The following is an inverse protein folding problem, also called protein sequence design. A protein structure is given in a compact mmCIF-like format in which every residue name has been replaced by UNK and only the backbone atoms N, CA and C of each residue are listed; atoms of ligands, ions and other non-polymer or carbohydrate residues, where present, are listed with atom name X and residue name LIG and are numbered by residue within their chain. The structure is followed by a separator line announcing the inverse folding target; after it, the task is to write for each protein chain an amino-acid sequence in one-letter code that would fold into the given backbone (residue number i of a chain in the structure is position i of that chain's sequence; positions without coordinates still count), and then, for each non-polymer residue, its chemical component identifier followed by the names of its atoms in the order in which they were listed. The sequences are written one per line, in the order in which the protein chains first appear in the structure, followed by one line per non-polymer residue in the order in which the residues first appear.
data_IF_426358130253
#
_entry.id   IF_426358130253
#
_cell.length_a   1.000
_cell.length_b   1.000
_cell.length_c   1.000
_cell.angle_alpha   90.00
_cell.angle_beta   90.00
_cell.angle_gamma   90.00
#
_symmetry.space_group_name_H-M   'P 1'
#
loop_
_entity.id
_entity.type
_entity.pdbx_description
1 polymer ?
#
# COMPACT_ATOMS: atom_id res chain seq x y z
N UNK A 1 -21.46 -10.62 -10.31
CA UNK A 1 -19.90 -9.77 -10.54
C UNK A 1 -19.98 -8.61 -11.70
N UNK A 2 -19.61 -7.70 -11.18
CA UNK A 2 -19.47 -6.62 -11.28
C UNK A 2 -18.51 -6.25 -12.45
N UNK A 3 -18.63 -5.85 -14.03
CA UNK A 3 -17.10 -6.01 -15.04
C UNK A 3 -16.12 -5.53 -14.42
N UNK A 4 -14.93 -6.14 -14.97
CA UNK A 4 -13.43 -5.88 -14.61
C UNK A 4 -13.05 -4.40 -15.30
N UNK A 5 -12.17 -3.62 -15.02
CA UNK A 5 -12.09 -3.09 -15.80
C UNK A 5 -11.21 -3.42 -17.38
N UNK A 6 -11.55 -2.52 -18.02
CA UNK A 6 -11.04 -2.52 -19.18
C UNK A 6 -9.94 -1.66 -19.42
N UNK A 7 -9.25 -0.66 -18.67
CA UNK A 7 -8.38 0.25 -19.07
C UNK A 7 -6.76 -0.09 -18.07
N UNK A 8 -5.92 -0.14 -18.69
CA UNK A 8 -4.69 -0.15 -17.93
C UNK A 8 -4.48 1.25 -17.12
N UNK A 9 -3.95 1.56 -16.14
CA UNK A 9 -3.81 2.43 -15.47
C UNK A 9 -2.33 2.30 -15.04
N UNK A 10 -1.62 3.68 -15.11
CA UNK A 10 -0.28 3.95 -14.15
C UNK A 10 -0.58 5.33 -13.02
N UNK A 11 0.24 5.05 -12.22
CA UNK A 11 -0.07 6.63 -11.29
C UNK A 11 1.25 6.27 -9.95
N UNK A 12 1.35 8.03 -9.98
CA UNK A 12 2.13 8.37 -9.17
C UNK A 12 1.31 8.99 -7.64
N UNK A 13 1.97 8.62 -6.54
CA UNK A 13 1.40 9.17 -5.03
C UNK A 13 2.80 10.07 -4.78
N UNK A 14 2.22 11.35 -4.50
CA UNK A 14 3.06 12.20 -3.72
C UNK A 14 2.45 12.29 -2.04
N UNK A 15 3.29 11.89 -1.65
CA UNK A 15 2.84 12.51 0.05
C UNK A 15 3.97 12.99 1.19
N UNK A 16 3.67 13.93 1.86
CA UNK A 16 4.87 13.98 2.50
C UNK A 16 4.55 13.74 4.42
N UNK A 17 5.73 13.72 5.24
CA UNK A 17 5.74 13.29 6.39
C UNK A 17 6.35 14.59 6.81
N UNK A 18 5.81 15.30 7.99
CA UNK A 18 6.80 16.46 8.86
C UNK A 18 7.10 15.64 10.39
N UNK A 19 7.43 15.98 11.23
CA UNK A 19 8.04 15.44 12.68
C UNK A 19 7.46 13.82 13.05
N UNK A 20 7.83 13.08 11.98
CA UNK A 20 7.12 11.54 11.70
C UNK A 20 8.23 10.74 11.41
N UNK A 21 7.68 9.15 11.81
CA UNK A 21 8.38 7.98 11.42
C UNK A 21 7.22 7.73 10.07
N UNK A 22 7.72 7.70 8.53
CA UNK A 22 7.12 6.91 7.68
C UNK A 22 6.88 5.92 7.76
N UNK A 23 8.27 4.85 7.77
CA UNK A 23 8.17 3.45 8.05
C UNK A 23 9.78 3.33 8.57
N UNK A 24 8.71 2.79 9.93
CA UNK A 24 10.32 2.62 10.53
C UNK A 24 11.22 0.84 9.87
N UNK A 25 12.39 0.88 10.53
CA UNK A 25 12.99 -0.44 10.55
C UNK A 25 13.26 -1.11 11.55
N UNK A 26 12.13 -2.37 11.59
CA UNK A 26 12.81 -2.97 12.65
C UNK A 26 13.67 -3.76 13.09
N UNK A 27 14.99 -3.73 11.97
CA UNK A 27 16.35 -4.11 12.35
C UNK A 27 16.89 -2.83 12.59
N UNK A 28 17.19 -1.97 12.65
CA UNK A 28 17.75 -0.66 12.87
C UNK A 28 16.79 0.02 14.02
N UNK A 29 16.34 -0.59 14.84
CA UNK A 29 15.73 0.37 16.22
C UNK A 29 14.39 1.02 15.80
N UNK A 30 13.67 0.31 14.73
CA UNK A 30 12.55 1.04 14.63
C UNK A 30 13.03 2.86 13.73
N UNK A 31 14.16 2.94 13.00
CA UNK A 31 14.66 4.44 12.66
C UNK A 31 13.84 4.47 11.10
N UNK A 32 13.74 5.91 10.75
CA UNK A 32 12.74 5.78 9.41
C UNK A 32 14.36 5.23 8.61
N UNK A 33 13.13 4.45 7.31
CA UNK A 33 14.62 3.85 6.63
C UNK A 33 15.03 5.01 5.45
N UNK A 34 15.91 4.49 5.47
CA UNK A 34 17.10 5.56 4.61
C UNK A 34 18.13 4.46 3.37
N UNK A 35 18.34 5.31 2.35
CA UNK A 35 19.56 4.37 1.56
C UNK A 35 20.66 5.00 1.34
N UNK A 36 21.23 4.02 2.15
CA UNK A 36 22.90 4.52 3.21
C UNK A 36 23.54 5.52 1.44
N UNK A 37 23.10 5.15 0.33
CA UNK A 37 24.37 5.66 -0.72
C UNK A 37 23.71 7.19 -0.95
N UNK A 38 22.30 6.79 -1.39
CA UNK A 38 21.84 8.49 -1.43
C UNK A 38 20.90 9.41 -0.51
N UNK A 39 21.25 8.85 0.63
CA UNK A 39 20.24 9.21 1.52
C UNK A 39 18.74 9.39 1.67
N UNK A 40 18.28 9.19 0.66
CA UNK A 40 16.98 9.18 -0.05
C UNK A 40 15.85 8.11 1.21
N UNK A 41 15.11 9.10 1.53
CA UNK A 41 13.68 7.99 2.56
C UNK A 41 13.65 7.23 1.86
N UNK A 42 12.95 6.02 2.46
CA UNK A 42 11.98 4.88 1.82
C UNK A 42 10.82 4.35 2.54
N UNK A 43 9.90 4.15 2.02
CA UNK A 43 8.66 3.59 2.32
C UNK A 43 8.68 2.36 1.38
N UNK A 44 8.34 1.13 1.55
CA UNK A 44 8.07 0.06 1.33
C UNK A 44 6.12 -0.48 0.94
N UNK A 45 6.71 -0.50 -0.11
CA UNK A 45 4.83 -1.07 -0.66
C UNK A 45 3.71 -1.90 0.49
N UNK A 46 4.72 -2.66 1.16
CA UNK A 46 4.34 -3.35 2.08
C UNK A 46 3.54 -1.93 3.17
N UNK A 47 4.06 -1.48 3.40
CA UNK A 47 3.69 0.10 4.17
C UNK A 47 2.49 0.52 3.86
N UNK A 48 2.43 1.28 2.49
CA UNK A 48 1.23 1.73 1.64
C UNK A 48 0.22 0.88 1.43
N UNK A 49 0.37 -0.66 1.17
CA UNK A 49 -0.73 -1.58 0.64
C UNK A 49 -1.26 -2.12 2.49
N UNK A 50 -0.43 -1.78 3.42
CA UNK A 50 -1.21 -1.94 4.93
C UNK A 50 -2.13 -0.89 4.63
N UNK A 51 -2.06 0.78 4.63
CA UNK A 51 -2.62 1.87 5.39
C UNK A 51 -3.82 1.46 4.17
N UNK A 52 -3.67 1.16 2.48
CA UNK A 52 -4.92 0.47 2.03
C UNK A 52 -6.18 -0.10 2.46
N UNK A 53 -5.50 -1.31 3.28
CA UNK A 53 -6.17 -2.16 3.75
C UNK A 53 -7.17 -1.21 4.52
N UNK A 54 -6.57 -0.84 5.75
CA UNK A 54 -7.01 -0.13 6.62
C UNK A 54 -8.20 0.64 6.69
N UNK A 55 -7.89 1.46 5.87
CA UNK A 55 -9.02 2.17 5.30
C UNK A 55 -10.28 1.64 4.59
N UNK A 56 -9.96 0.56 3.84
CA UNK A 56 -10.68 -0.41 2.98
C UNK A 56 -11.57 -0.90 3.97
N UNK A 57 -11.05 -1.51 5.23
CA UNK A 57 -11.53 -2.03 6.53
C UNK A 57 -12.65 -1.08 7.39
N UNK A 58 -12.20 0.16 7.25
CA UNK A 58 -12.84 1.27 8.28
C UNK A 58 -13.84 1.06 7.01
N UNK A 59 -14.04 1.67 6.05
CA UNK A 59 -15.27 2.19 5.82
C UNK A 59 -16.38 1.21 4.98
N UNK A 60 -15.54 -0.38 4.97
CA UNK A 60 -16.44 -1.05 4.61
C UNK A 60 -17.07 -2.03 5.33
N UNK A 61 -16.58 -2.05 6.72
CA UNK A 61 -16.97 -2.65 7.70
C UNK A 61 -16.81 -4.54 7.57
N UNK A 62 -15.92 -5.24 6.68
CA UNK A 62 -16.20 -6.04 6.82
C UNK A 62 -17.35 -6.83 5.77
N UNK A 63 -17.66 -5.73 5.09
CA UNK A 63 -19.12 -5.99 3.72
C UNK A 63 -18.52 -6.67 2.83
N UNK A 64 -19.50 -7.80 2.42
CA UNK A 64 -19.35 -8.31 1.51
C UNK A 64 -18.51 -8.49 0.13
N UNK A 65 -17.91 -8.99 -0.10
CA UNK A 65 -16.91 -8.47 -1.06
C UNK A 65 -15.78 -7.79 -0.68
N UNK A 66 -15.86 -7.33 0.38
CA UNK A 66 -14.82 -6.36 0.87
C UNK A 66 -13.77 -6.61 2.32
N UNK A 67 -14.30 -7.81 2.36
CA UNK A 67 -13.38 -8.30 3.58
C UNK A 67 -11.47 -7.87 3.06
N UNK A 68 -10.75 -8.07 4.12
CA UNK A 68 -9.47 -8.21 4.46
C UNK A 68 -8.93 -9.68 4.81
N UNK A 69 -7.84 -9.92 4.01
CA UNK A 69 -7.22 -10.98 4.29
C UNK A 69 -6.38 -11.03 4.81
N UNK A 70 -5.37 -9.96 4.71
CA UNK A 70 -4.04 -9.51 5.68
C UNK A 70 -4.65 -8.93 6.51
N UNK A 71 -5.14 -9.12 7.72
CA UNK A 71 -6.08 -8.04 8.65
C UNK A 71 -5.28 -8.89 9.68
N UNK A 72 -4.90 -7.74 10.87
CA UNK A 72 -4.50 -8.45 11.99
C UNK A 72 -5.10 -8.84 13.00
N UNK A 73 -4.57 -10.05 13.80
CA UNK A 73 -4.93 -10.51 14.84
C UNK A 73 -5.48 -11.47 14.33
N UNK A 74 -5.62 -12.05 12.94
CA UNK A 74 -6.31 -12.92 12.43
C UNK A 74 -5.27 -13.65 11.25
N UNK A 75 -5.76 -15.21 12.01
CA UNK A 75 -4.71 -15.79 11.10
C UNK A 75 -5.14 -16.53 9.84
N UNK A 76 -4.36 -16.51 8.92
CA UNK A 76 -4.89 -16.21 7.20
C UNK A 76 -5.41 -18.01 7.16
N UNK A 77 -5.08 -18.67 7.61
CA UNK A 77 -5.34 -20.29 7.53
C UNK A 77 -7.02 -20.43 8.08
N UNK A 78 -7.30 -19.40 8.35
CA UNK A 78 -9.30 -19.03 8.50
C UNK A 78 -9.71 -18.83 7.73
N UNK A 79 -9.61 -17.93 6.97
CA UNK A 79 -9.76 -17.43 5.61
C UNK A 79 -9.93 -18.66 4.67
N UNK A 80 -8.65 -19.25 4.56
CA UNK A 80 -8.41 -20.32 3.68
C UNK A 80 -9.43 -21.10 3.99
N UNK A 81 -9.81 -22.14 5.48
CA UNK A 81 -10.86 -22.71 5.83
C UNK A 81 -12.51 -22.27 5.25
N UNK A 82 -12.48 -21.01 5.40
CA UNK A 82 -13.50 -20.45 5.06
C UNK A 82 -13.80 -21.07 3.31
N UNK A 83 -13.33 -20.42 2.89
CA UNK A 83 -13.37 -20.25 1.20
C UNK A 83 -13.03 -21.79 1.04
N UNK A 84 -12.94 -22.93 1.49
CA UNK A 84 -13.01 -24.63 1.69
C UNK A 84 -14.56 -25.25 1.85
N UNK A 85 -14.92 -24.90 3.13
CA UNK A 85 -16.37 -24.57 3.81
C UNK A 85 -16.97 -24.14 3.20
N UNK A 86 -16.95 -23.07 1.92
CA UNK A 86 -18.32 -22.52 1.01
C UNK A 86 -18.19 -23.60 0.08
N UNK A 87 -17.59 -24.31 -0.31
CA UNK A 87 -17.21 -25.21 -1.71
C UNK A 87 -17.47 -27.02 -1.19
N UNK A 88 -18.15 -27.07 0.49
CA UNK A 88 -18.51 -27.99 0.71
C UNK A 88 -16.98 -29.00 0.68
N UNK A 89 -15.82 -28.67 1.10
CA UNK A 89 -14.33 -29.33 0.99
C UNK A 89 -14.15 -29.43 2.68
N UNK A 90 -13.27 -30.77 3.10
CA UNK A 90 -12.52 -30.32 4.11
C UNK A 90 -11.81 -30.98 3.79
N UNK A 91 -10.61 -31.18 4.98
CA UNK A 91 -8.99 -31.76 4.73
C UNK A 91 -9.26 -33.56 4.45
N UNK A 92 -10.43 -34.21 5.15
CA UNK A 92 -10.54 -35.29 4.70
C UNK A 92 -11.02 -35.40 2.92
N UNK A 93 -11.76 -34.58 2.65
CA UNK A 93 -12.30 -34.56 1.19
C UNK A 93 -11.78 -33.89 0.09
N UNK A 94 -10.79 -33.22 0.12
CA UNK A 94 -10.11 -31.97 -0.73
C UNK A 94 -9.59 -32.98 -1.73
N UNK A 95 -8.56 -34.32 -0.84
CA UNK A 95 -8.01 -34.92 -2.37
C UNK A 95 -8.79 -36.00 -3.02
N UNK A 96 -9.93 -36.28 -2.84
CA UNK A 96 -11.18 -36.88 -3.42
C UNK A 96 -11.78 -35.87 -4.43
N UNK A 97 -12.21 -34.46 -4.01
CA UNK A 97 -13.21 -33.63 -4.73
C UNK A 97 -11.86 -32.30 -5.68
N UNK A 98 -10.65 -32.63 -5.38
CA UNK A 98 -9.77 -32.43 -6.54
C UNK A 98 -9.62 -33.37 -7.50
N UNK A 99 -9.73 -34.73 -7.39
CA UNK A 99 -9.53 -36.05 -8.89
C UNK A 99 -10.89 -35.84 -9.74
N UNK A 100 -12.33 -35.59 -8.73
CA UNK A 100 -13.23 -35.24 -9.06
C UNK A 100 -13.36 -34.12 -9.95
N UNK A 101 -13.43 -32.43 -9.49
CA UNK A 101 -13.31 -31.50 -10.18
C UNK A 101 -11.69 -30.97 -10.18
N UNK A 102 -11.19 -31.28 -11.72
CA UNK A 102 -9.79 -30.27 -12.05
C UNK A 102 -10.08 -28.94 -11.56
N UNK A 103 -11.23 -28.47 -11.85
CA UNK A 103 -11.28 -26.56 -11.61
C UNK A 103 -11.57 -26.35 -10.31
N UNK A 104 -11.32 -27.13 -9.20
CA UNK A 104 -11.63 -27.42 -7.84
C UNK A 104 -10.49 -26.08 -6.88
N UNK A 105 -9.52 -25.99 -7.39
CA UNK A 105 -8.23 -25.02 -7.15
C UNK A 105 -8.40 -23.79 -7.05
N UNK A 106 -8.98 -23.87 -8.75
CA UNK A 106 -9.65 -21.97 -9.85
C UNK A 106 -10.67 -22.01 -9.34
N UNK A 107 -11.64 -22.30 -8.60
CA UNK A 107 -13.17 -22.35 -7.71
C UNK A 107 -12.39 -21.57 -6.66
N UNK A 108 -11.79 -21.92 -5.88
CA UNK A 108 -11.49 -21.74 -4.32
C UNK A 108 -10.25 -20.23 -4.64
N UNK A 109 -9.84 -20.02 -5.61
CA UNK A 109 -9.24 -18.70 -5.77
C UNK A 109 -10.11 -17.86 -5.98
N UNK A 110 -10.85 -18.24 -7.22
CA UNK A 110 -12.27 -17.20 -7.49
C UNK A 110 -12.70 -16.90 -6.32
N UNK A 111 -13.30 -17.96 -5.27
CA UNK A 111 -13.82 -17.46 -4.48
C UNK A 111 -12.99 -16.66 -3.43
N UNK A 112 -12.03 -16.43 -3.39
CA UNK A 112 -10.93 -15.93 -2.48
C UNK A 112 -11.23 -14.44 -3.22
N UNK A 113 -10.63 -14.12 -4.15
CA UNK A 113 -10.74 -12.92 -5.22
C UNK A 113 -12.36 -12.34 -4.90
N UNK A 114 -13.19 -12.81 -4.80
CA UNK A 114 -14.72 -12.57 -4.69
C UNK A 114 -15.34 -11.74 -3.30
N UNK A 115 -14.58 -12.09 -2.29
CA UNK A 115 -14.43 -11.79 -0.97
C UNK A 115 -13.83 -11.36 -0.02
N UNK A 116 -12.18 -10.71 -0.83
CA UNK A 116 -11.62 -10.24 -0.40
C UNK A 116 -10.74 -9.28 -0.89
N UNK A 117 -11.02 -7.81 -0.87
CA UNK A 117 -10.80 -6.88 -1.57
C UNK A 117 -9.24 -6.89 -1.87
N UNK A 118 -8.06 -7.12 -0.84
CA UNK A 118 -6.90 -7.18 -1.16
C UNK A 118 -6.13 -8.01 -2.13
N UNK A 119 -6.92 -9.16 -1.87
CA UNK A 119 -6.78 -10.29 -3.14
C UNK A 119 -6.87 -10.38 -4.30
N UNK A 120 -8.26 -9.55 -4.74
CA UNK A 120 -8.71 -8.94 -5.61
C UNK A 120 -7.97 -8.16 -6.34
N UNK A 121 -7.52 -7.13 -5.46
CA UNK A 121 -6.33 -5.57 -6.00
C UNK A 121 -5.06 -6.30 -6.22
N UNK A 122 -4.35 -6.58 -4.89
CA UNK A 122 -2.53 -6.64 -4.52
C UNK A 122 -2.42 -8.17 -5.05
N UNK A 123 -3.45 -9.04 -4.74
CA UNK A 123 -3.04 -10.76 -4.81
C UNK A 123 -2.53 -10.85 -3.90
N UNK A 124 -2.15 -12.48 -3.53
CA UNK A 124 -1.66 -13.26 -2.58
C UNK A 124 -0.97 -14.25 -2.55
N UNK A 125 -0.22 -14.84 -1.62
CA UNK A 125 0.24 -16.00 -1.80
C UNK A 125 0.15 -16.90 -0.22
N UNK A 126 -0.89 -17.85 -1.09
CA UNK A 126 -1.71 -18.36 0.32
C UNK A 126 -1.37 -19.94 0.90
N UNK A 127 0.03 -20.19 -0.06
CA UNK A 127 0.41 -21.33 0.27
C UNK A 127 1.55 -21.36 1.38
N UNK A 128 1.72 -19.98 1.79
CA UNK A 128 3.21 -20.16 2.58
C UNK A 128 3.38 -19.99 3.91
N UNK A 129 4.22 -20.96 4.24
CA UNK A 129 4.77 -21.49 5.89
C UNK A 129 4.26 -22.32 6.63
N UNK A 130 2.56 -23.12 5.77
CA UNK A 130 2.24 -23.95 6.62
C UNK A 130 2.10 -25.20 5.61
N UNK A 131 2.21 -26.04 6.17
CA UNK A 131 1.87 -27.53 5.61
C UNK A 131 0.33 -27.64 5.57
N UNK A 132 -0.36 -27.17 5.16
CA UNK A 132 -1.68 -26.91 5.56
C UNK A 132 -2.48 -28.29 4.51
N UNK A 133 -3.13 -28.87 4.89
CA UNK A 133 -3.83 -29.53 3.62
C UNK A 133 -4.81 -28.66 2.86
N UNK A 134 -5.28 -27.97 3.20
CA UNK A 134 -6.48 -26.38 2.55
C UNK A 134 -5.31 -25.76 2.24
N UNK A 135 -4.87 -24.96 1.18
CA UNK A 135 -4.02 -24.22 0.45
C UNK A 135 -4.86 -23.45 -0.07
N UNK A 136 -5.04 -21.87 -0.69
CA UNK A 136 -5.98 -21.89 -1.33
C UNK A 136 -4.83 -21.03 -3.24
N UNK A 137 -3.72 -21.58 -3.10
CA UNK A 137 -2.76 -20.79 -4.15
C UNK A 137 -2.25 -19.66 -4.34
N UNK A 138 -1.53 -19.56 -5.54
CA UNK A 138 -1.28 -18.44 -5.18
C UNK A 138 -2.57 -16.84 -6.62
N UNK A 139 -2.50 -16.08 -5.93
CA UNK A 139 -3.15 -15.35 -6.92
C UNK A 139 -2.52 -13.69 -7.74
N UNK A 140 -1.97 -13.43 -8.30
CA UNK A 140 -1.52 -12.42 -9.03
C UNK A 140 -2.56 -11.02 -9.16
N UNK A 141 -2.33 -10.00 -8.47
CA UNK A 141 -3.28 -9.16 -8.35
C UNK A 141 -2.65 -8.20 -9.35
N UNK A 142 -3.61 -7.27 -10.12
CA UNK A 142 -3.46 -6.05 -11.57
C UNK A 142 -3.05 -4.85 -10.42
N UNK A 143 -2.72 -4.75 -9.42
CA UNK A 143 -2.41 -3.60 -9.18
C UNK A 143 -1.29 -3.65 -7.75
N UNK A 144 -0.19 -3.11 -8.60
CA UNK A 144 1.24 -3.32 -8.28
C UNK A 144 2.09 -2.05 -8.01
N UNK A 145 2.65 -2.04 -6.75
CA UNK A 145 3.19 -0.47 -6.32
C UNK A 145 4.60 -1.12 -6.31
N UNK A 146 5.23 0.33 -6.50
CA UNK A 146 7.09 0.11 -5.88
C UNK A 146 7.44 0.96 -4.37
N UNK A 147 8.23 1.27 -3.74
CA UNK A 147 8.88 1.21 -2.89
C UNK A 147 8.83 2.91 -2.90
N UNK A 148 8.16 4.07 -2.42
CA UNK A 148 8.16 5.11 -2.42
C UNK A 148 9.67 5.96 -1.96
N UNK A 149 10.13 6.95 -2.79
CA UNK A 149 11.44 7.28 -2.20
C UNK A 149 11.22 8.89 -2.07
N UNK A 150 11.98 9.46 -1.21
CA UNK A 150 11.65 10.42 -1.07
C UNK A 150 12.70 11.93 -2.14
N UNK A 151 11.70 12.88 -2.16
CA UNK A 151 12.21 13.39 -3.85
C UNK A 151 13.92 14.16 -3.42
N UNK A 152 13.90 14.44 -2.22
CA UNK A 152 15.32 14.92 -1.62
C UNK A 152 15.76 13.98 -0.69
N UNK A 153 17.29 13.88 -0.28
CA UNK A 153 17.92 12.91 0.83
C UNK A 153 16.74 13.83 1.96
N UNK A 154 16.87 12.76 3.06
CA UNK A 154 16.20 13.13 4.56
C UNK A 154 17.10 12.58 5.51
N UNK A 155 17.44 13.47 6.92
CA UNK A 155 17.62 13.27 7.88
C UNK A 155 17.77 12.67 9.14
N UNK A 156 17.29 11.39 9.47
CA UNK A 156 16.47 11.07 10.60
C UNK A 156 17.25 11.66 11.70
N UNK A 157 16.69 12.13 12.38
CA UNK A 157 16.45 12.50 14.34
C UNK A 157 15.97 11.89 15.40
N UNK A 158 17.03 11.43 16.25
CA UNK A 158 16.81 10.84 17.43
C UNK A 158 16.36 11.82 18.55
N UNK A 159 14.92 11.29 19.02
CA UNK A 159 14.26 12.47 19.72
C UNK A 159 14.11 11.53 20.99
N UNK A 160 14.60 12.55 22.35
CA UNK A 160 14.74 11.50 23.77
C UNK A 160 12.91 11.98 23.82
N UNK A 161 12.02 11.48 24.43
CA UNK A 161 10.67 11.55 24.77
C UNK A 161 11.11 11.23 26.60
N UNK A 162 10.51 11.66 27.35
CA UNK A 162 10.57 12.12 28.57
C UNK A 162 8.72 11.46 29.36
N UNK A 163 8.22 10.75 29.92
CA UNK A 163 7.11 10.04 30.79
C UNK A 163 7.14 9.84 32.18
N UNK A 164 6.14 11.32 32.63
CA UNK A 164 6.36 11.09 33.84
C UNK A 164 5.67 10.38 34.73
N UNK A 165 4.88 9.38 33.85
CA UNK A 165 4.91 7.88 34.82
C UNK A 165 5.39 6.71 34.59
N UNK A 166 5.69 6.41 35.99
CA UNK A 166 6.31 5.23 35.93
C UNK A 166 5.90 3.59 35.89
N UNK A 167 6.69 2.75 35.18
CA UNK A 167 6.06 1.25 35.21
C UNK A 167 5.47 0.45 36.08
N UNK A 168 6.08 0.51 36.86
CA UNK A 168 6.00 -0.88 38.32
C UNK A 168 6.42 0.24 39.67
N UNK A 169 5.58 0.01 40.68
CA UNK A 169 6.23 0.52 41.97
C UNK A 169 7.35 0.12 42.20
N UNK A 170 8.04 -0.94 41.82
CA UNK A 170 9.84 -0.92 42.29
C UNK A 170 10.55 0.11 41.72
N UNK A 171 10.06 0.47 40.04
CA UNK A 171 11.29 1.85 39.79
C UNK A 171 10.68 2.91 40.04
N UNK A 172 9.84 3.21 41.12
CA UNK A 172 8.83 4.56 41.77
C UNK A 172 9.91 4.87 42.71
N UNK A 173 11.00 3.83 42.86
CA UNK A 173 11.40 3.89 44.64
C UNK A 173 12.73 4.78 43.92
N UNK A 174 13.37 4.78 42.76
CA UNK A 174 14.45 4.64 42.04
C UNK A 174 14.97 5.56 40.89
N UNK A 175 13.50 6.03 40.54
CA UNK A 175 13.31 6.92 38.96
C UNK A 175 12.18 7.59 39.22
N UNK A 176 11.99 9.08 38.82
CA UNK A 176 11.08 9.96 38.93
C UNK A 176 10.44 9.56 37.56
N UNK A 177 10.61 9.59 36.90
CA UNK A 177 10.10 9.75 34.75
C UNK A 177 10.92 8.66 34.52
N UNK A 178 10.11 8.17 33.06
CA UNK A 178 11.10 6.79 31.91
C UNK A 178 11.19 7.79 31.01
N UNK A 179 12.31 7.28 30.53
CA UNK A 179 12.87 8.12 29.79
C UNK A 179 12.33 7.24 28.10
N UNK A 180 12.23 7.46 27.01
CA UNK A 180 11.88 6.78 25.65
C UNK A 180 12.59 7.59 24.08
N UNK A 181 13.09 6.68 22.89
CA UNK A 181 13.26 7.45 22.22
C UNK A 181 12.24 7.13 21.00
N UNK A 182 12.21 8.19 20.11
CA UNK A 182 11.47 8.62 18.91
C UNK A 182 12.40 9.01 17.82
N UNK A 183 12.35 7.88 16.78
CA UNK A 183 12.85 8.52 15.29
C UNK A 183 12.49 9.55 14.56
N UNK A 184 12.53 10.58 13.54
CA UNK A 184 11.80 10.99 13.14
C UNK A 184 11.88 11.77 11.92
N UNK A 185 11.86 12.15 10.45
CA UNK A 185 12.01 12.48 9.62
C UNK A 185 11.58 14.38 9.65
N UNK A 186 12.07 14.88 10.24
CA UNK A 186 11.64 16.54 10.10
C UNK A 186 11.12 16.88 9.19
N UNK A 187 11.38 16.92 7.92
CA UNK A 187 10.25 16.95 6.41
C UNK A 187 10.95 15.93 5.32
N UNK A 188 9.51 15.48 4.49
CA UNK A 188 10.11 14.60 3.74
C UNK A 188 8.85 14.36 2.63
N UNK A 189 9.28 14.80 1.37
CA UNK A 189 8.88 14.40 0.30
C UNK A 189 8.53 13.32 -0.73
N UNK A 190 7.72 12.47 -1.10
CA UNK A 190 7.78 10.91 -0.89
C UNK A 190 7.16 10.65 -2.67
N UNK A 191 7.54 9.81 -3.27
CA UNK A 191 7.13 9.99 -4.73
C UNK A 191 6.83 8.13 -4.51
N UNK A 192 5.48 7.71 -5.06
CA UNK A 192 5.47 6.38 -5.18
C UNK A 192 4.99 5.82 -6.58
N UNK A 193 5.44 4.92 -7.17
CA UNK A 193 4.85 4.30 -8.22
C UNK A 193 3.93 3.48 -8.57
N UNK A 194 3.27 3.01 -9.40
CA UNK A 194 2.15 2.33 -9.61
C UNK A 194 1.58 1.96 -10.73
N UNK A 195 1.15 0.28 -10.97
CA UNK A 195 0.25 -0.21 -12.38
C UNK A 195 -0.93 -0.52 -11.74
N UNK A 196 -1.71 -0.94 -12.61
CA UNK A 196 -2.54 -1.22 -12.82
C UNK A 196 -3.17 -2.06 -13.86
N UNK A 197 -3.20 -3.75 -14.37
CA UNK A 197 -3.10 -4.37 -15.21
C UNK A 197 -4.83 -4.84 -15.52
N UNK A 198 -5.37 -4.02 -16.36
CA UNK A 198 -6.51 -4.53 -17.00
C UNK A 198 -6.62 -5.95 -17.41
N UNK A 199 -5.64 -6.13 -17.85
CA UNK A 199 -5.68 -8.03 -18.18
C UNK A 199 -5.77 -8.86 -17.31
N UNK A 200 -5.01 -8.49 -15.79
CA UNK A 200 -4.82 -9.42 -14.96
C UNK A 200 -6.32 -8.88 -14.48
N UNK A 201 -6.55 -8.35 -14.44
CA UNK A 201 -7.98 -7.71 -13.76
C UNK A 201 -9.12 -8.60 -14.37
N UNK A 202 -9.50 -8.55 -15.46
CA UNK A 202 -10.22 -9.37 -16.43
C UNK A 202 -9.82 -11.20 -16.15
N UNK A 203 -8.77 -11.52 -16.34
CA UNK A 203 -8.54 -12.81 -16.62
C UNK A 203 -8.42 -13.71 -15.23
N UNK A 204 -8.54 -12.71 -13.93
CA UNK A 204 -7.77 -13.53 -12.84
C UNK A 204 -8.29 -13.22 -11.57
N UNK A 205 -8.59 -11.70 -11.40
CA UNK A 205 -9.29 -11.72 -10.12
C UNK A 205 -10.81 -10.92 -10.37
N UNK A 206 -11.06 -10.04 -10.90
CA UNK A 206 -12.51 -9.55 -11.23
C UNK A 206 -12.28 -8.09 -10.86
N UNK A 207 -11.24 -7.75 -10.74
CA UNK A 207 -11.27 -5.96 -10.10
C UNK A 207 -11.62 -5.31 -11.25
N UNK A 208 -12.87 -4.48 -10.28
CA UNK A 208 -14.03 -3.71 -11.19
C UNK A 208 -13.77 -2.34 -11.02
N UNK A 209 -14.55 -1.17 -11.87
CA UNK A 209 -14.41 -0.01 -11.85
C UNK A 209 -14.60 0.63 -10.24
N UNK A 210 -15.93 -0.64 -9.77
CA UNK A 210 -15.96 0.37 -8.08
C UNK A 210 -14.74 -0.23 -7.38
N UNK A 211 -14.48 -1.24 -7.38
CA UNK A 211 -12.36 -1.25 -6.74
C UNK A 211 -11.73 -0.36 -7.59
N UNK A 212 -11.87 -0.18 -8.44
CA UNK A 212 -10.65 1.00 -9.01
C UNK A 212 -10.41 2.65 -8.27
N UNK A 213 -11.79 2.91 -8.56
CA UNK A 213 -12.67 4.22 -7.45
C UNK A 213 -12.35 3.94 -6.25
N UNK A 214 -12.83 3.11 -5.60
CA UNK A 214 -12.21 2.69 -3.62
C UNK A 214 -10.62 2.74 -3.98
N UNK A 215 -10.23 2.00 -4.40
CA UNK A 215 -8.58 2.17 -4.34
C UNK A 215 -7.89 3.89 -4.78
N UNK A 216 -8.59 4.28 -5.33
CA UNK A 216 -8.37 6.06 -5.51
C UNK A 216 -8.71 6.48 -4.30
N UNK A 217 -9.93 6.37 -3.96
CA UNK A 217 -10.50 7.06 -2.51
C UNK A 217 -9.27 6.15 -1.85
N UNK A 218 -9.02 5.08 -0.98
CA UNK A 218 -7.97 4.70 0.16
C UNK A 218 -6.69 5.40 -0.13
N UNK A 219 -6.22 5.66 -1.67
CA UNK A 219 -5.12 6.02 -1.72
C UNK A 219 -5.14 7.93 -1.14
N UNK A 220 -6.13 8.77 -1.59
CA UNK A 220 -6.46 9.95 -0.78
C UNK A 220 -5.95 10.38 0.24
N UNK A 221 -7.18 8.80 1.12
CA UNK A 221 -7.11 8.68 2.67
C UNK A 221 -6.00 7.97 3.48
N UNK A 222 -4.88 7.80 2.68
CA UNK A 222 -3.92 7.05 3.00
C UNK A 222 -3.46 7.16 4.65
N UNK A 223 -3.65 8.43 5.26
CA UNK A 223 -3.11 8.91 6.62
C UNK A 223 -3.80 9.72 7.60
N UNK A 224 -5.75 9.47 6.50
CA UNK A 224 -6.70 10.49 7.36
C UNK A 224 -6.77 9.04 8.52
N UNK A 225 -7.11 8.15 8.57
CA UNK A 225 -7.40 7.35 9.97
C UNK A 225 -6.05 6.60 10.43
N UNK A 226 -5.03 7.02 9.80
CA UNK A 226 -3.25 6.40 10.50
C UNK A 226 -2.87 7.19 11.38
N UNK A 227 -3.01 8.22 11.88
CA UNK A 227 -2.85 9.51 12.90
C UNK A 227 -2.10 8.61 14.05
N UNK A 228 -0.82 9.16 14.72
CA UNK A 228 -0.06 8.51 15.63
C UNK A 228 0.95 9.22 16.21
N UNK A 229 1.19 9.17 17.33
CA UNK A 229 2.57 10.35 17.73
C UNK A 229 3.52 9.93 16.99
N UNK A 230 4.12 8.62 16.78
CA UNK A 230 5.50 8.17 15.71
C UNK A 230 5.21 8.51 14.51
N UNK A 231 3.89 8.24 13.89
CA UNK A 231 3.32 9.07 12.73
C UNK A 231 3.52 10.40 12.39
N UNK A 232 3.88 11.51 13.20
CA UNK A 232 3.75 12.51 13.24
C UNK A 232 2.66 13.31 11.98
N UNK A 233 3.27 14.32 11.31
CA UNK A 233 2.06 14.57 10.68
C UNK A 233 2.46 14.37 9.06
N UNK A 234 1.05 13.09 8.18
CA UNK A 234 1.65 12.93 7.18
C UNK A 234 -0.04 13.36 6.38
N UNK A 235 0.54 13.46 5.12
CA UNK A 235 -0.61 13.73 4.02
C UNK A 235 -0.60 13.53 2.73
N UNK A 236 -1.33 12.96 1.66
CA UNK A 236 -1.35 12.66 0.64
C UNK A 236 -1.42 13.88 -0.30
N UNK A 237 -0.79 14.42 -1.18
CA UNK A 237 -0.89 15.53 -1.57
C UNK A 237 -1.30 16.06 -2.85
N UNK A 238 -0.82 14.98 -3.87
CA UNK A 238 -1.43 14.55 -5.41
C UNK A 238 -1.12 12.91 -5.47
N UNK A 239 -2.06 12.40 -5.87
CA UNK A 239 -2.74 11.41 -6.86
C UNK A 239 -2.58 11.81 -8.06
N UNK A 240 -1.57 11.68 -8.85
CA UNK A 240 -1.37 11.43 -10.22
C UNK A 240 -1.96 10.25 -11.13
N UNK A 241 -3.40 10.52 -12.17
CA UNK A 241 -3.37 8.97 -12.82
C UNK A 241 -3.50 9.20 -14.15
N UNK A 242 -2.69 8.08 -14.87
CA UNK A 242 -2.27 8.16 -16.22
C UNK A 242 -3.82 6.82 -16.90
N UNK A 243 -4.44 7.09 -17.37
CA UNK A 243 -5.28 6.07 -18.13
C UNK A 243 -5.20 6.05 -19.51
N UNK A 244 -4.88 4.54 -20.03
CA UNK A 244 -4.69 4.40 -21.30
C UNK A 244 -6.27 3.99 -21.82
N UNK A 245 -6.44 3.93 -23.32
CA UNK A 245 -7.47 3.55 -23.90
C UNK A 245 -6.82 2.34 -23.89
N UNK A 246 -6.40 1.29 -23.95
CA UNK A 246 -6.33 -0.12 -24.33
C UNK A 246 -5.89 -0.57 -22.89
N UNK A 247 -6.32 -2.46 -22.98
CA UNK A 247 -6.09 -3.17 -22.04
C UNK A 247 -4.88 -3.07 -22.00
N UNK A 248 -4.25 -3.35 -22.60
CA UNK A 248 -2.63 -3.23 -22.79
C UNK A 248 -1.18 -2.30 -22.06
N UNK A 249 -2.03 -1.39 -22.65
CA UNK A 249 -1.43 0.45 -22.62
C UNK A 249 -0.93 0.62 -23.59
N UNK A 250 -1.19 1.99 -24.12
CA UNK A 250 -0.59 2.64 -25.45
C UNK A 250 0.99 2.80 -25.23
N UNK A 251 1.73 2.63 -24.25
CA UNK A 251 3.09 3.38 -24.15
C UNK A 251 3.48 2.76 -22.65
N UNK A 252 4.96 2.73 -22.71
CA UNK A 252 5.52 1.66 -21.21
C UNK A 252 5.90 2.98 -20.64
N UNK A 253 5.21 2.66 -19.06
CA UNK A 253 5.16 3.07 -17.61
C UNK A 253 5.94 4.30 -17.54
N UNK A 254 7.59 4.38 -17.73
CA UNK A 254 8.45 4.91 -17.83
C UNK A 254 8.20 6.40 -18.34
N UNK A 255 7.82 6.22 -19.63
CA UNK A 255 7.61 7.34 -20.43
C UNK A 255 6.33 8.23 -19.21
N UNK A 256 5.74 7.77 -19.09
CA UNK A 256 5.06 8.81 -18.21
C UNK A 256 5.03 9.05 -16.94
N UNK A 257 5.94 8.59 -16.31
CA UNK A 257 6.18 8.66 -14.85
C UNK A 257 7.39 9.97 -14.85
N UNK A 258 8.26 9.73 -16.40
CA UNK A 258 9.03 10.69 -16.97
C UNK A 258 8.59 12.48 -17.49
N UNK A 259 6.95 12.62 -17.78
CA UNK A 259 6.36 13.45 -17.70
C UNK A 259 6.36 14.28 -16.35
N UNK A 260 5.89 13.22 -14.92
CA UNK A 260 5.68 14.16 -13.69
C UNK A 260 7.52 14.45 -13.17
N UNK A 261 7.43 15.75 -13.31
CA UNK A 261 8.55 16.63 -12.48
C UNK A 261 8.17 17.32 -11.42
N UNK A 262 8.84 16.80 -9.82
CA UNK A 262 9.02 17.75 -9.02
C UNK A 262 10.23 18.64 -8.37
N UNK A 263 9.63 20.00 -8.28
CA UNK A 263 11.06 20.81 -8.44
C UNK A 263 11.38 21.54 -7.68
N UNK A 264 12.31 22.35 -6.93
CA UNK A 264 12.43 23.48 -5.63
C UNK A 264 11.44 24.34 -6.43
N UNK A 265 10.73 25.28 -5.59
CA UNK A 265 10.16 26.41 -5.68
C UNK A 265 10.80 27.51 -6.11
N UNK A 266 11.96 27.49 -5.15
CA UNK A 266 13.48 28.42 -5.10
C UNK A 266 14.81 27.44 -5.07
N UNK A 267 15.06 26.94 -6.82
CA UNK A 267 16.53 26.05 -6.99
C UNK A 267 17.28 26.34 -6.56
N UNK A 268 17.78 27.65 -5.98
CA UNK A 268 18.58 28.68 -5.58
C UNK A 268 18.94 28.91 -4.47
N UNK A 269 17.86 28.31 -3.20
CA UNK A 269 17.55 28.15 -1.83
C UNK A 269 18.58 26.61 -1.84
N UNK A 270 19.71 26.42 -0.59
CA UNK A 270 20.59 25.44 -0.27
C UNK A 270 19.77 24.56 0.84
N UNK A 271 18.62 25.62 2.14
CA UNK A 271 17.69 25.36 2.66
C UNK A 271 17.12 23.80 2.63
N UNK A 272 17.31 23.02 3.28
CA UNK A 272 16.28 21.65 3.71
C UNK A 272 14.42 22.48 3.02
N UNK A 273 14.04 21.51 2.30
CA UNK A 273 12.55 22.08 2.34
C UNK A 273 11.80 21.48 3.60
N UNK A 274 11.16 22.30 4.13
CA UNK A 274 9.62 21.62 5.34
C UNK A 274 8.41 21.52 4.78
N UNK A 275 8.24 22.00 3.74
CA UNK A 275 6.23 21.66 3.41
C UNK A 275 6.41 21.67 2.21
N UNK A 276 5.45 20.76 1.47
CA UNK A 276 4.88 20.93 0.37
C UNK A 276 4.98 22.08 -0.32
N UNK A 277 4.80 23.11 0.14
CA UNK A 277 4.64 24.80 -0.83
C UNK A 277 6.48 24.74 -0.85
N UNK A 278 7.48 24.23 -0.96
CA UNK A 278 8.35 24.36 -1.40
C UNK A 278 9.02 23.83 -2.35
N UNK A 279 8.00 22.94 -3.35
CA UNK A 279 7.73 22.04 -4.33
C UNK A 279 7.18 22.63 -5.76
N UNK A 280 7.41 22.76 -6.53
CA UNK A 280 6.31 22.62 -7.94
C UNK A 280 6.25 21.37 -7.91
N UNK A 281 5.23 20.63 -8.35
CA UNK A 281 4.57 19.59 -9.55
C UNK A 281 4.23 20.11 -10.52
N UNK A 282 4.42 19.09 -11.61
CA UNK A 282 4.49 19.69 -12.89
C UNK A 282 4.49 18.01 -13.68
N UNK A 283 3.37 18.01 -14.38
CA UNK A 283 2.86 16.91 -15.58
C UNK A 283 2.96 17.37 -16.83
N UNK A 284 4.22 17.40 -18.19
CA UNK A 284 3.89 17.41 -19.28
C UNK A 284 3.15 16.89 -20.26
N UNK A 285 1.73 17.18 -19.99
CA UNK A 285 0.54 17.11 -21.09
C UNK A 285 0.81 16.68 -22.48
N UNK A 286 1.92 17.80 -22.48
CA UNK A 286 2.72 17.95 -24.32
C UNK A 286 3.13 16.88 -24.81
N UNK A 287 3.98 15.72 -23.68
CA UNK A 287 4.61 14.85 -23.93
C UNK A 287 4.07 13.42 -23.70
N UNK A 288 2.62 13.63 -23.70
CA UNK A 288 1.49 12.27 -23.37
C UNK A 288 1.54 11.49 -24.35
N UNK A 289 2.02 10.03 -24.42
CA UNK A 289 1.69 9.62 -25.76
C UNK A 289 0.47 9.74 -26.27
N UNK A 290 -0.01 9.72 -27.56
CA UNK A 290 -1.54 9.11 -28.18
C UNK A 290 -2.19 7.76 -27.36
N UNK A 291 -3.94 8.04 -26.88
CA UNK A 291 -4.40 7.03 -26.19
C UNK A 291 -3.71 7.02 -25.00
N UNK A 292 -3.34 8.05 -24.54
CA UNK A 292 -2.88 8.19 -23.10
C UNK A 292 -3.67 10.06 -22.37
N UNK A 293 -4.56 9.55 -21.09
CA UNK A 293 -4.87 10.76 -20.26
C UNK A 293 -4.52 10.97 -19.04
N UNK A 294 -4.10 12.26 -18.93
CA UNK A 294 -3.69 12.18 -17.16
C UNK A 294 -4.87 12.92 -16.50
N UNK A 295 -4.89 12.56 -14.79
CA UNK A 295 -5.74 12.76 -14.15
C UNK A 295 -4.95 13.60 -12.99
N UNK A 296 -5.31 14.27 -12.24
CA UNK A 296 -4.62 14.57 -10.51
C UNK A 296 -5.66 15.00 -9.45
N UNK A 297 -5.92 13.79 -8.79
CA UNK A 297 -6.52 14.12 -7.26
C UNK A 297 -5.77 15.05 -6.41
N UNK A 298 -6.50 15.43 -5.59
CA UNK A 298 -6.03 16.09 -4.58
C UNK A 298 -6.92 16.06 -3.23
#
# INVERSE_FOLDING_TARGET
MSEAIKNRYEFVILFDVENGNPNGDPDAGNMPRVDPETGLGLVTDVCLKRKIRNYVETVKEDATGYRIYIKDGVPLNRSDAEAYAALDVTEKTVKAKKKENPDLDRNIRDWMCANFFDIRTFGAVMTTFVKAALNCGQVRGPVQMGFARSVEPVVPQEVTITRVAITTEADAENKGTEMGRKYIVPYGLYRCEGYISANLARKTTGFSEKDLELLWEAILNLFEHDHSAARGKMAVRELIIFKHDSELGCAPAHKLFDTVKVTRTHPEDITPARSYQDYVVTVDEAALPEGVTCEIRQ
#
